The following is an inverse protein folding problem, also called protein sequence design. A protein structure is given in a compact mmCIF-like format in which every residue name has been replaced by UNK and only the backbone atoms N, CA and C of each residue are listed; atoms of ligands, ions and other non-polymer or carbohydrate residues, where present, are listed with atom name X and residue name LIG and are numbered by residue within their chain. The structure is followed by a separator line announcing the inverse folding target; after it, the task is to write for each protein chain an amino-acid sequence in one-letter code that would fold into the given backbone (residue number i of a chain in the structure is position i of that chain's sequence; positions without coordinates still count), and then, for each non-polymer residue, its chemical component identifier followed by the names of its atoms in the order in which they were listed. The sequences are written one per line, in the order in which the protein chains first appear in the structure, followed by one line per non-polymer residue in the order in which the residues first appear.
data_IF_386121888020
#
_entry.id   IF_386121888020
#
_cell.length_a   1.000
_cell.length_b   1.000
_cell.length_c   1.000
_cell.angle_alpha   90.00
_cell.angle_beta   90.00
_cell.angle_gamma   90.00
#
_symmetry.space_group_name_H-M   'P 1'
#
loop_
_entity.id
_entity.type
_entity.pdbx_description
1 polymer ?
#
# COMPACT_ATOMS: atom_id res chain seq x y z
N UNK A 1 55.05 -34.56 -34.91
CA UNK A 1 54.49 -33.12 -34.79
C UNK A 1 53.08 -33.13 -35.18
N UNK A 2 52.21 -34.10 -34.62
CA UNK A 2 50.92 -34.05 -34.55
C UNK A 2 49.98 -34.20 -33.18
N UNK A 3 50.48 -34.25 -32.23
CA UNK A 3 49.80 -34.46 -30.81
C UNK A 3 49.79 -33.24 -30.04
N UNK A 4 50.88 -32.22 -30.36
CA UNK A 4 50.16 -31.09 -29.96
C UNK A 4 49.05 -29.72 -30.15
N UNK A 5 48.93 -30.00 -31.23
CA UNK A 5 47.99 -29.01 -31.76
C UNK A 5 46.58 -29.57 -31.29
N UNK A 6 46.08 -30.75 -30.80
CA UNK A 6 44.86 -31.55 -30.00
C UNK A 6 44.73 -30.96 -28.89
N UNK A 7 45.85 -31.08 -28.35
CA UNK A 7 45.52 -30.53 -26.42
C UNK A 7 45.48 -28.97 -26.68
N UNK A 8 45.84 -28.08 -27.54
CA UNK A 8 45.42 -26.83 -27.65
C UNK A 8 44.24 -26.28 -27.85
N UNK A 9 43.61 -27.29 -28.95
CA UNK A 9 42.51 -27.05 -29.27
C UNK A 9 41.17 -27.27 -28.11
N UNK A 10 41.67 -28.29 -27.34
CA UNK A 10 40.84 -28.99 -26.18
C UNK A 10 40.87 -27.57 -24.85
N UNK A 11 41.76 -27.12 -25.00
CA UNK A 11 42.02 -26.45 -23.98
C UNK A 11 41.19 -25.09 -24.02
N UNK A 12 41.47 -24.42 -25.17
CA UNK A 12 40.81 -23.32 -25.69
C UNK A 12 38.94 -23.50 -25.92
N UNK A 13 38.89 -24.80 -26.01
CA UNK A 13 37.42 -25.01 -25.54
C UNK A 13 36.82 -25.25 -24.35
N UNK A 14 37.54 -25.69 -23.25
CA UNK A 14 37.08 -25.39 -22.12
C UNK A 14 37.60 -24.20 -21.30
N UNK A 15 37.90 -23.42 -22.02
CA UNK A 15 38.23 -22.27 -21.59
C UNK A 15 36.98 -21.27 -21.96
N UNK A 16 36.83 -21.42 -23.11
CA UNK A 16 35.41 -20.58 -23.89
C UNK A 16 33.97 -21.27 -23.21
N UNK A 17 33.90 -22.70 -22.83
CA UNK A 17 32.98 -23.14 -22.36
C UNK A 17 32.69 -22.50 -20.42
N UNK A 18 33.67 -22.13 -20.29
CA UNK A 18 33.95 -21.62 -19.18
C UNK A 18 33.62 -20.15 -18.67
N UNK A 19 33.92 -19.58 -19.76
CA UNK A 19 33.38 -18.20 -19.95
C UNK A 19 32.10 -18.12 -20.00
N UNK A 20 31.57 -18.73 -20.97
CA UNK A 20 30.12 -18.99 -20.92
C UNK A 20 28.94 -19.39 -20.49
N UNK A 21 30.24 -20.25 -19.31
CA UNK A 21 28.98 -20.88 -18.14
C UNK A 21 29.27 -19.24 -17.38
N UNK A 22 30.16 -18.88 -17.07
CA UNK A 22 30.43 -17.63 -16.26
C UNK A 22 29.38 -16.36 -16.60
N UNK A 23 29.26 -16.19 -17.75
CA UNK A 23 28.34 -15.17 -18.69
C UNK A 23 26.52 -15.66 -17.94
N UNK A 24 26.75 -16.83 -18.18
CA UNK A 24 25.23 -17.24 -18.08
C UNK A 24 24.35 -17.01 -16.64
N UNK A 25 25.49 -17.36 -15.83
CA UNK A 25 25.09 -16.84 -14.20
C UNK A 25 24.94 -15.94 -13.68
N UNK A 26 25.04 -14.32 -14.30
CA UNK A 26 25.15 -12.97 -13.96
C UNK A 26 23.71 -12.40 -14.24
N UNK A 27 22.77 -13.00 -14.64
CA UNK A 27 21.25 -12.64 -14.86
C UNK A 27 20.82 -12.91 -13.80
N UNK A 28 21.22 -12.29 -12.38
CA UNK A 28 20.63 -12.12 -11.63
C UNK A 28 19.34 -10.85 -11.66
N UNK A 29 18.28 -11.99 -11.10
CA UNK A 29 16.81 -10.86 -11.49
C UNK A 29 16.72 -9.95 -10.04
N UNK A 30 16.93 -8.88 -10.95
CA UNK A 30 16.50 -7.82 -10.06
C UNK A 30 15.58 -7.19 -10.01
N UNK A 31 14.72 -8.39 -9.79
CA UNK A 31 13.42 -8.10 -8.70
C UNK A 31 13.42 -8.11 -7.20
N UNK A 32 12.67 -6.77 -6.96
CA UNK A 32 12.69 -6.92 -5.62
C UNK A 32 12.01 -8.25 -4.86
N UNK A 33 13.03 -8.61 -3.68
CA UNK A 33 12.23 -9.47 -3.43
C UNK A 33 11.53 -9.61 -2.26
N UNK A 34 10.09 -9.35 -2.67
CA UNK A 34 9.04 -9.16 -1.06
C UNK A 34 9.37 -10.20 0.16
N UNK A 35 10.24 -11.37 -0.04
CA UNK A 35 10.56 -12.21 1.36
C UNK A 35 10.51 -11.58 2.51
N UNK A 36 11.13 -10.09 2.47
CA UNK A 36 11.63 -9.86 3.80
C UNK A 36 10.30 -8.97 4.28
N UNK A 37 9.13 -9.16 4.14
CA UNK A 37 8.20 -8.27 4.37
C UNK A 37 6.97 -9.92 5.45
N UNK A 38 7.89 -11.03 5.01
CA UNK A 38 7.10 -12.29 5.91
C UNK A 38 8.24 -12.48 7.12
N UNK A 39 9.63 -11.82 7.14
CA UNK A 39 10.77 -12.75 8.13
C UNK A 39 10.60 -11.81 9.28
N UNK A 40 9.70 -11.47 10.16
CA UNK A 40 9.35 -10.63 11.19
C UNK A 40 9.26 -11.44 12.20
N UNK A 41 10.51 -11.57 12.98
CA UNK A 41 10.13 -12.03 14.46
C UNK A 41 9.22 -10.99 15.97
N UNK A 42 7.89 -11.23 15.63
CA UNK A 42 7.01 -10.71 16.26
C UNK A 42 7.78 -10.22 17.53
N UNK A 43 8.82 -10.43 18.25
CA UNK A 43 9.06 -10.32 19.36
C UNK A 43 10.55 -9.55 19.65
N UNK A 44 10.88 -8.22 18.67
CA UNK A 44 11.13 -7.09 18.78
C UNK A 44 10.86 -6.21 17.96
N UNK A 45 9.70 -5.64 18.48
CA UNK A 45 9.27 -4.18 17.97
C UNK A 45 10.10 -3.06 18.83
N UNK A 46 10.53 -2.47 18.23
CA UNK A 46 11.96 -1.30 18.56
C UNK A 46 11.01 -0.46 19.30
N UNK A 47 11.15 -0.56 20.43
CA UNK A 47 10.02 0.70 21.45
C UNK A 47 10.35 1.79 21.29
N UNK A 48 11.13 2.25 20.21
CA UNK A 48 11.49 4.15 19.18
C UNK A 48 10.26 3.87 18.12
N UNK A 49 9.33 2.74 17.68
CA UNK A 49 8.38 2.74 16.83
C UNK A 49 7.10 2.73 17.47
N UNK A 50 6.74 2.54 19.12
CA UNK A 50 5.83 2.84 19.77
C UNK A 50 5.78 4.14 19.62
N UNK A 51 6.79 5.39 19.73
CA UNK A 51 6.46 6.38 19.37
C UNK A 51 6.34 7.15 18.59
N UNK A 52 6.44 6.80 17.10
CA UNK A 52 6.43 7.48 16.07
C UNK A 52 4.94 6.73 15.57
N UNK A 53 4.20 7.41 15.48
CA UNK A 53 2.76 7.21 14.66
C UNK A 53 2.94 7.83 13.09
N UNK A 54 2.67 7.32 12.76
CA UNK A 54 2.08 7.35 11.37
C UNK A 54 1.47 8.81 10.93
N UNK A 55 2.21 9.23 9.77
CA UNK A 55 1.05 10.50 9.99
C UNK A 55 -0.22 9.98 8.97
N UNK A 56 -1.15 10.95 9.82
CA UNK A 56 -2.63 10.86 9.32
C UNK A 56 -2.76 11.07 7.70
N UNK A 57 -3.16 10.26 6.85
CA UNK A 57 -3.65 10.21 5.59
C UNK A 57 -5.27 10.94 5.76
N UNK A 58 -5.39 12.31 5.34
CA UNK A 58 -7.05 12.69 5.37
C UNK A 58 -7.00 13.55 4.54
N UNK A 59 -7.98 13.64 4.61
CA UNK A 59 -9.19 15.16 3.74
C UNK A 59 -10.19 15.38 4.14
N UNK A 60 -10.17 17.14 3.93
CA UNK A 60 -11.71 17.54 4.09
C UNK A 60 -10.81 18.72 5.34
N UNK A 61 -11.78 19.81 6.04
CA UNK A 61 -11.35 20.51 7.21
C UNK A 61 -11.85 19.58 8.19
N UNK A 62 -10.43 19.93 9.12
CA UNK A 62 -10.35 19.25 10.27
C UNK A 62 -11.05 19.73 11.63
N UNK A 63 -11.64 20.83 11.57
CA UNK A 63 -12.78 21.01 12.09
C UNK A 63 -14.62 20.72 11.33
N UNK A 64 -13.99 19.59 10.92
CA UNK A 64 -16.14 19.23 10.16
C UNK A 64 -16.74 18.31 11.43
N UNK A 65 -17.55 18.51 11.49
CA UNK A 65 -18.57 17.82 12.72
C UNK A 65 -18.51 16.03 12.52
N UNK A 66 -18.06 15.38 11.07
CA UNK A 66 -18.27 14.11 11.53
C UNK A 66 -16.82 13.87 11.00
N UNK A 67 -15.95 12.92 11.51
CA UNK A 67 -14.95 11.90 10.90
C UNK A 67 -15.07 10.96 10.52
N UNK A 68 -14.85 10.24 9.20
CA UNK A 68 -14.61 8.62 9.14
C UNK A 68 -13.25 8.16 8.92
N UNK A 69 -13.31 7.16 9.61
CA UNK A 69 -12.22 6.62 9.04
C UNK A 69 -12.43 4.91 8.20
N UNK A 70 -11.12 5.29 7.30
CA UNK A 70 -12.08 3.62 6.69
C UNK A 70 -10.30 3.03 7.03
N UNK A 71 -10.56 1.63 7.16
CA UNK A 71 -9.01 0.70 7.81
C UNK A 71 -9.57 -0.03 5.71
N UNK A 72 -8.16 0.39 5.03
CA UNK A 72 -8.95 -0.55 3.39
C UNK A 72 -7.30 -0.79 3.20
N UNK A 73 -7.47 -2.23 2.42
CA UNK A 73 -6.06 -2.86 1.78
C UNK A 73 -6.52 -2.64 0.12
N UNK A 74 -4.84 -2.31 -0.33
CA UNK A 74 -4.87 -1.90 -2.04
C UNK A 74 -5.76 -2.97 -2.82
N UNK A 75 -4.62 -4.43 -2.19
CA UNK A 75 -5.42 -5.71 -2.79
C UNK A 75 -6.72 -6.02 -2.77
N UNK A 76 -7.54 -5.13 -2.13
CA UNK A 76 -8.85 -5.63 -1.37
C UNK A 76 -10.08 -5.19 -2.73
N UNK A 77 -10.91 -6.19 -3.32
CA UNK A 77 -11.85 -5.98 -4.63
C UNK A 77 -13.20 -4.77 -3.95
N UNK A 78 -13.17 -5.13 -2.53
CA UNK A 78 -14.60 -4.33 -2.09
C UNK A 78 -14.18 -2.93 -1.62
N UNK A 79 -12.70 -2.97 -1.65
CA UNK A 79 -12.17 -1.76 -1.17
C UNK A 79 -11.84 -0.25 -2.15
N UNK A 80 -11.36 -1.37 -3.43
CA UNK A 80 -11.63 -0.84 -4.84
C UNK A 80 -12.94 -0.56 -5.85
N UNK A 81 -14.19 -0.99 -5.17
CA UNK A 81 -15.50 -0.89 -5.15
C UNK A 81 -15.54 0.40 -4.66
N UNK A 82 -15.14 0.54 -3.17
CA UNK A 82 -16.00 1.44 -2.93
C UNK A 82 -15.48 2.91 -3.25
N UNK A 83 -13.46 3.38 -3.27
CA UNK A 83 -13.02 4.10 -4.01
C UNK A 83 -13.57 4.16 -5.49
N UNK A 84 -14.29 3.11 -6.39
CA UNK A 84 -14.16 3.68 -7.45
C UNK A 84 -16.20 4.15 -7.37
N UNK A 85 -16.75 3.52 -6.88
CA UNK A 85 -18.10 3.92 -7.11
C UNK A 85 -18.82 4.99 -5.72
N UNK A 86 -18.32 4.84 -4.73
CA UNK A 86 -19.03 5.42 -3.47
C UNK A 86 -18.39 6.68 -3.29
N UNK A 87 -16.47 6.56 -2.96
CA UNK A 87 -16.17 7.75 -2.57
C UNK A 87 -16.05 8.78 -3.01
N UNK A 88 -16.05 8.51 -4.75
CA UNK A 88 -16.10 10.14 -4.83
C UNK A 88 -17.55 11.03 -4.81
N UNK A 89 -18.44 10.11 -4.55
CA UNK A 89 -19.78 10.75 -4.44
C UNK A 89 -19.38 11.73 -2.91
N UNK A 90 -19.30 11.03 -2.41
CA UNK A 90 -19.17 11.25 -0.31
C UNK A 90 -18.06 12.27 -0.87
N UNK A 91 -17.27 12.16 -1.11
CA UNK A 91 -15.69 13.59 -1.63
C UNK A 91 -16.85 14.46 -2.15
N UNK A 92 -17.48 14.71 -3.55
CA UNK A 92 -17.79 16.12 -3.96
C UNK A 92 -19.30 16.41 -2.38
N UNK A 93 -19.89 15.49 -1.81
CA UNK A 93 -21.28 15.86 -1.28
C UNK A 93 -21.30 15.96 -0.12
N UNK A 94 -19.84 15.74 0.34
CA UNK A 94 -19.72 16.24 1.88
C UNK A 94 -18.33 16.44 2.43
N UNK A 95 -17.54 15.99 1.94
CA UNK A 95 -15.96 16.50 2.32
C UNK A 95 -15.60 17.87 1.87
N UNK A 96 -15.58 18.00 0.66
CA UNK A 96 -15.65 19.35 0.12
C UNK A 96 -16.76 20.01 0.26
N UNK A 97 -17.89 20.12 0.90
CA UNK A 97 -18.22 20.89 1.50
C UNK A 97 -18.29 21.20 2.90
N UNK A 98 -16.95 20.91 4.01
CA UNK A 98 -16.60 20.63 5.15
C UNK A 98 -17.08 20.08 6.51
N UNK A 99 -18.55 18.84 5.96
CA UNK A 99 -19.34 18.08 6.41
C UNK A 99 -18.73 17.07 7.22
N UNK A 100 -17.73 16.39 6.81
CA UNK A 100 -17.18 15.54 7.04
C UNK A 100 -15.04 15.47 6.63
N UNK A 101 -14.53 15.10 7.95
CA UNK A 101 -13.51 14.80 7.60
C UNK A 101 -12.89 13.35 7.02
N UNK A 102 -12.55 13.11 5.51
CA UNK A 102 -11.98 11.74 5.87
C UNK A 102 -10.75 10.80 6.03
N UNK A 103 -10.10 9.85 6.61
CA UNK A 103 -9.34 9.20 7.19
C UNK A 103 -8.45 8.26 6.57
N UNK A 104 -7.69 7.76 5.76
CA UNK A 104 -7.55 6.47 5.28
C UNK A 104 -6.26 6.04 6.05
N UNK A 105 -6.76 4.85 6.04
CA UNK A 105 -5.89 4.09 7.24
C UNK A 105 -5.30 2.82 6.56
N UNK A 106 -4.20 2.23 6.23
CA UNK A 106 -3.54 0.74 5.60
C UNK A 106 -4.38 0.04 6.95
N UNK A 107 -4.96 -1.18 5.67
CA UNK A 107 -5.11 -2.50 6.63
C UNK A 107 -4.58 -3.52 5.73
N UNK A 108 -3.36 -3.79 5.85
CA UNK A 108 -2.78 -4.67 4.71
C UNK A 108 -3.23 -6.25 4.83
N UNK A 109 -3.65 -6.74 3.80
CA UNK A 109 -3.90 -8.32 4.06
C UNK A 109 -2.63 -9.15 3.51
N UNK A 110 -2.20 -8.69 2.74
CA UNK A 110 -1.34 -9.56 1.95
C UNK A 110 -0.07 -8.80 1.74
N UNK A 111 1.25 -9.35 1.32
CA UNK A 111 2.41 -8.98 1.40
C UNK A 111 2.39 -7.73 0.61
N UNK A 112 1.99 -8.11 -0.98
CA UNK A 112 1.69 -7.04 -2.05
C UNK A 112 0.78 -5.89 -1.75
N UNK A 113 -0.48 -5.49 -0.63
CA UNK A 113 -1.02 -4.92 -0.15
C UNK A 113 -0.26 -4.10 0.79
N UNK A 114 0.81 -4.63 1.62
CA UNK A 114 1.70 -4.04 2.63
C UNK A 114 2.91 -3.28 1.47
N UNK A 115 3.20 -3.67 0.17
CA UNK A 115 3.87 -3.00 -0.64
C UNK A 115 3.29 -1.88 -1.25
N UNK A 116 1.99 -1.49 -1.56
CA UNK A 116 1.25 -0.64 -1.94
C UNK A 116 1.18 0.43 -0.72
N UNK A 117 0.51 -0.04 0.40
CA UNK A 117 0.94 0.56 1.36
C UNK A 117 2.17 1.77 2.25
N UNK A 118 3.38 0.82 1.95
CA UNK A 118 4.42 1.72 1.76
C UNK A 118 4.38 2.64 0.48
N UNK A 119 4.57 2.32 -0.37
CA UNK A 119 4.54 3.14 -1.52
C UNK A 119 3.83 3.96 -1.47
N UNK A 120 2.79 4.00 -0.95
CA UNK A 120 1.73 5.26 -0.86
C UNK A 120 2.29 6.21 -0.15
N UNK A 121 3.18 5.98 1.16
CA UNK A 121 3.61 6.46 2.69
C UNK A 121 4.87 7.06 1.51
N UNK A 122 5.30 6.80 0.50
CA UNK A 122 6.78 7.37 0.08
C UNK A 122 6.57 8.49 -1.19
N UNK A 123 5.06 8.46 -1.32
CA UNK A 123 5.05 9.75 -2.39
C UNK A 123 5.05 10.92 -1.27
N UNK A 124 5.25 12.20 -2.15
CA UNK A 124 4.82 13.38 -1.38
C UNK A 124 3.73 13.29 -0.90
N UNK A 125 3.73 13.64 0.77
CA UNK A 125 2.53 13.43 1.04
C UNK A 125 1.45 14.26 1.02
N UNK A 126 1.66 15.27 0.17
CA UNK A 126 0.46 16.34 -0.88
C UNK A 126 -0.34 15.31 -1.52
N UNK A 127 0.03 14.31 -2.37
CA UNK A 127 -0.70 13.36 -3.44
C UNK A 127 -0.93 11.81 -2.71
N UNK A 128 -0.39 11.53 -1.79
CA UNK A 128 -0.77 10.57 -0.87
C UNK A 128 -2.00 9.89 -1.32
N UNK A 129 -3.14 10.48 -0.77
CA UNK A 129 -4.69 9.96 -1.40
C UNK A 129 -4.73 10.18 -2.15
N UNK A 130 -4.56 10.98 -3.47
CA UNK A 130 -4.58 10.80 -4.96
C UNK A 130 -4.03 9.98 -5.30
N UNK A 131 -2.53 9.40 -4.67
CA UNK A 131 -2.12 8.16 -5.54
C UNK A 131 -2.47 6.62 -4.92
N UNK A 132 -3.15 6.75 -4.01
CA UNK A 132 -4.13 5.74 -3.64
C UNK A 132 -5.15 5.33 -4.46
N UNK A 133 -5.81 6.84 -4.55
CA UNK A 133 -7.01 6.40 -5.66
C UNK A 133 -6.73 5.84 -6.99
N UNK A 134 -5.77 5.97 -7.01
CA UNK A 134 -4.96 5.97 -8.94
C UNK A 134 -4.73 4.32 -8.88
N UNK A 135 -3.89 3.90 -7.22
CA UNK A 135 -3.75 2.60 -7.21
C UNK A 135 -5.32 1.60 -7.47
N UNK A 136 -6.31 1.93 -6.23
CA UNK A 136 -7.68 1.49 -6.19
C UNK A 136 -7.93 1.64 -8.02
N UNK A 137 -8.15 2.44 -8.61
CA UNK A 137 -8.47 2.73 -10.27
C UNK A 137 -7.85 1.86 -10.86
N UNK A 138 -6.29 1.01 -10.97
CA UNK A 138 -5.56 0.78 -11.54
C UNK A 138 -5.63 -0.43 -11.02
N UNK A 139 -6.05 -1.35 -10.11
CA UNK A 139 -6.14 -2.56 -9.07
C UNK A 139 -6.04 -3.43 -10.08
N UNK A 140 -6.64 -3.67 -11.62
CA UNK A 140 -6.78 -4.76 -12.12
C UNK A 140 -5.62 -4.55 -13.18
N UNK A 141 -5.07 -3.79 -13.38
CA UNK A 141 -3.68 -3.69 -14.30
C UNK A 141 -2.09 -4.34 -12.77
N UNK A 142 -2.07 -3.73 -11.58
CA UNK A 142 -1.33 -4.13 -11.31
C UNK A 142 -1.18 -5.39 -10.23
N UNK A 143 -2.69 -5.59 -10.18
CA UNK A 143 -2.94 -7.09 -8.90
C UNK A 143 -2.67 -8.21 -9.98
N UNK A 144 -1.39 -8.50 -10.45
CA UNK A 144 -1.14 -9.29 -11.57
C UNK A 144 0.26 -10.04 -11.18
N UNK A 145 0.66 -11.53 -12.21
CA UNK A 145 2.00 -11.90 -12.29
C UNK A 145 3.01 -10.60 -12.24
N UNK A 146 2.86 -9.39 -12.89
CA UNK A 146 3.63 -8.14 -12.72
C UNK A 146 3.78 -7.07 -12.16
N UNK A 147 2.84 -7.66 -10.95
CA UNK A 147 2.34 -6.41 -10.17
C UNK A 147 4.10 -5.16 -10.01
N UNK A 148 5.27 -5.89 -9.37
CA UNK A 148 6.12 -4.68 -9.20
C UNK A 148 6.80 -4.15 -10.02
N UNK A 149 6.49 -4.36 -11.50
CA UNK A 149 6.73 -3.62 -12.41
C UNK A 149 5.61 -2.64 -13.07
N UNK A 150 4.36 -3.16 -12.73
CA UNK A 150 3.11 -2.31 -12.76
C UNK A 150 2.74 -0.61 -11.45
N UNK A 151 3.45 -1.43 -10.76
CA UNK A 151 3.60 -0.17 -9.57
C UNK A 151 4.78 0.50 -9.56
N UNK A 152 5.74 -0.03 -10.01
CA UNK A 152 7.15 0.78 -10.45
C UNK A 152 6.99 2.01 -11.33
N UNK A 153 6.18 1.47 -12.32
CA UNK A 153 5.52 2.38 -13.92
C UNK A 153 4.42 3.66 -12.28
N UNK A 154 3.49 3.28 -12.06
CA UNK A 154 2.78 4.13 -11.39
C UNK A 154 3.26 5.45 -10.45
N UNK A 155 3.99 4.36 -9.68
CA UNK A 155 5.05 5.44 -8.33
C UNK A 155 6.23 6.22 -8.89
N UNK A 156 6.54 5.89 -10.14
CA UNK A 156 7.10 6.63 -11.17
C UNK A 156 6.32 8.02 -11.92
N UNK A 157 5.38 7.72 -11.99
CA UNK A 157 3.96 9.00 -12.27
C UNK A 157 3.58 9.50 -11.10
N UNK A 158 3.84 8.98 -10.26
CA UNK A 158 3.89 10.05 -8.92
C UNK A 158 4.81 10.27 -8.70
N UNK A 159 6.12 10.72 -9.37
CA UNK A 159 7.34 11.18 -9.05
C UNK A 159 8.61 10.24 -8.27
N UNK A 160 7.89 9.19 -7.73
CA UNK A 160 9.30 7.93 -7.38
C UNK A 160 10.39 7.89 -8.38
N UNK A 161 11.47 8.11 -7.64
CA UNK A 161 12.59 7.49 -8.85
C UNK A 161 12.44 6.02 -8.45
N UNK A 162 13.19 5.53 -9.41
CA UNK A 162 13.23 4.36 -9.28
C UNK A 162 14.21 3.74 -8.01
N UNK A 163 15.33 4.17 -7.55
CA UNK A 163 15.85 4.49 -6.59
C UNK A 163 14.72 4.64 -5.11
N UNK A 164 14.31 5.61 -5.04
CA UNK A 164 13.23 5.80 -4.06
C UNK A 164 12.55 4.71 -3.56
N UNK A 165 11.63 3.95 -5.21
CA UNK A 165 10.87 2.80 -4.92
C UNK A 165 11.48 1.51 -4.08
N UNK A 166 12.68 1.72 -4.66
CA UNK A 166 13.67 0.76 -3.90
C UNK A 166 14.04 0.82 -2.34
N UNK A 167 13.91 1.65 -2.56
CA UNK A 167 14.37 2.28 -0.96
C UNK A 167 13.27 2.17 0.07
N UNK A 168 11.97 2.73 -0.42
CA UNK A 168 10.65 2.42 0.08
C UNK A 168 10.79 1.36 0.58
N UNK A 169 10.35 -0.12 -0.46
CA UNK A 169 10.06 -0.89 0.10
C UNK A 169 11.16 -1.98 0.79
N UNK A 170 12.29 -1.45 0.86
CA UNK A 170 12.78 -1.99 1.97
C UNK A 170 13.08 -1.03 3.44
N UNK A 171 12.31 -0.07 3.85
CA UNK A 171 12.50 0.61 4.89
C UNK A 171 11.53 -0.38 5.64
N UNK A 172 12.26 -0.50 6.84
CA UNK A 172 11.98 -1.51 7.76
C UNK A 172 10.89 -0.58 8.59
N UNK A 173 11.36 0.64 9.13
CA UNK A 173 10.51 1.24 10.25
C UNK A 173 9.14 1.68 9.67
N UNK A 174 8.73 1.97 8.59
CA UNK A 174 7.92 2.18 7.70
C UNK A 174 7.10 0.92 7.80
N UNK A 175 7.55 -0.68 7.35
CA UNK A 175 6.68 -2.11 7.57
C UNK A 175 6.66 -2.10 9.04
N UNK A 176 7.17 -1.88 9.96
CA UNK A 176 6.51 -1.83 11.55
C UNK A 176 5.79 -1.12 11.92
N UNK A 177 5.54 0.43 11.66
CA UNK A 177 4.32 1.34 11.82
C UNK A 177 3.02 0.73 11.16
N UNK A 178 3.17 0.53 9.89
CA UNK A 178 2.11 -0.09 9.18
C UNK A 178 1.73 -1.30 9.80
N UNK A 179 2.58 -2.39 10.38
CA UNK A 179 1.95 -3.41 10.70
C UNK A 179 1.35 -2.90 12.45
N UNK A 180 2.24 -2.08 13.18
CA UNK A 180 1.30 -1.61 14.33
C UNK A 180 0.36 -0.69 14.26
N UNK A 181 0.16 -0.19 13.03
CA UNK A 181 -1.30 0.69 13.27
C UNK A 181 -2.40 -0.90 12.75
N UNK A 182 -2.17 -1.97 11.77
CA UNK A 182 -2.61 -2.76 11.69
C UNK A 182 -3.60 -3.68 13.15
N UNK A 183 -2.30 -3.90 13.88
CA UNK A 183 -2.44 -4.29 14.83
C UNK A 183 -3.58 -3.65 16.15
N UNK A 184 -3.09 -2.32 16.43
CA UNK A 184 -3.84 -1.73 17.06
C UNK A 184 -5.43 -1.71 16.64
N UNK A 185 -5.61 -1.13 15.44
CA UNK A 185 -7.17 -1.01 14.84
C UNK A 185 -7.81 -2.93 14.72
N UNK A 186 -6.95 -3.65 15.04
CA UNK A 186 -7.24 -5.07 15.95
C UNK A 186 -8.11 -5.70 17.09
N UNK A 187 -6.91 -4.70 17.88
CA UNK A 187 -7.17 -4.35 19.26
C UNK A 187 -8.31 -3.53 19.87
N UNK A 188 -8.11 -2.39 19.42
CA UNK A 188 -9.23 -1.53 20.04
C UNK A 188 -10.47 -1.31 19.36
N UNK A 189 -10.33 -1.71 17.59
CA UNK A 189 -11.98 -1.44 17.06
C UNK A 189 -12.50 -2.65 16.55
N UNK A 190 -11.83 -4.17 17.47
CA UNK A 190 -11.84 -5.10 16.52
C UNK A 190 -11.90 -5.19 14.99
N UNK A 191 -11.38 -4.80 14.01
CA UNK A 191 -11.40 -4.65 12.71
C UNK A 191 -10.69 -6.06 12.63
N UNK A 192 -11.65 -6.88 11.62
CA UNK A 192 -10.87 -7.82 10.77
C UNK A 192 -11.38 -7.87 9.22
N UNK A 193 -12.00 -7.03 8.90
CA UNK A 193 -12.13 -7.32 7.48
C UNK A 193 -11.98 -6.00 7.04
N UNK A 194 -11.59 -5.67 5.84
CA UNK A 194 -12.20 -4.34 4.60
C UNK A 194 -12.63 -4.37 3.45
N UNK A 195 -13.38 -3.47 3.19
CA UNK A 195 -12.86 -2.25 3.92
C UNK A 195 -14.02 -2.18 5.30
N UNK A 196 -13.20 -1.47 6.09
CA UNK A 196 -14.11 -1.43 7.69
C UNK A 196 -14.36 0.02 7.93
N UNK A 197 -14.78 1.13 8.52
CA UNK A 197 -15.44 2.27 8.53
C UNK A 197 -15.39 2.63 10.00
N UNK A 198 -14.75 3.58 10.49
CA UNK A 198 -15.23 4.54 12.16
C UNK A 198 -16.26 5.70 11.54
N UNK A 199 -17.46 5.70 12.12
CA UNK A 199 -17.97 7.06 12.09
C UNK A 199 -18.28 7.72 13.19
N UNK A 200 -17.60 8.53 13.93
CA UNK A 200 -17.53 8.67 15.32
C UNK A 200 -17.79 7.75 15.90
N UNK A 201 -16.98 7.10 16.21
CA UNK A 201 -16.97 5.95 17.04
C UNK A 201 -17.65 4.79 16.85
N UNK A 202 -18.71 4.96 15.66
CA UNK A 202 -19.02 3.78 15.48
C UNK A 202 -18.70 2.77 14.39
N UNK A 203 -18.12 1.61 14.52
CA UNK A 203 -17.28 0.47 13.61
C UNK A 203 -18.68 -0.18 12.62
N UNK A 204 -18.63 0.46 11.77
CA UNK A 204 -19.31 -0.38 10.14
C UNK A 204 -18.50 -0.82 9.42
N UNK A 205 -18.47 -2.88 9.52
CA UNK A 205 -17.82 -3.68 8.37
C UNK A 205 -18.53 -3.21 6.75
N UNK A 206 -17.74 -3.79 5.89
CA UNK A 206 -17.95 -4.09 4.66
C UNK A 206 -18.16 -2.82 3.75
N UNK A 207 -18.00 -2.98 2.42
CA UNK A 207 -18.79 -1.82 1.45
C UNK A 207 -19.92 -1.70 1.71
N UNK A 208 -20.56 -0.44 1.70
CA UNK A 208 -21.44 0.28 1.79
C UNK A 208 -21.64 1.17 0.54
N UNK A 209 -23.05 1.16 0.27
CA UNK A 209 -23.11 2.15 -0.95
C UNK A 209 -23.11 3.83 -0.22
N UNK A 210 -23.08 4.83 -1.58
CA UNK A 210 -22.94 5.81 -1.06
C UNK A 210 -24.70 6.47 0.17
N UNK A 211 -25.52 5.54 -0.57
CA UNK A 211 -26.90 6.30 0.28
C UNK A 211 -26.66 5.99 1.78
N UNK A 212 -26.18 4.82 2.15
CA UNK A 212 -25.99 4.07 3.84
C UNK A 212 -24.77 5.77 4.54
N UNK A 213 -23.71 5.46 3.82
CA UNK A 213 -23.45 6.66 4.17
C UNK A 213 -24.03 8.27 4.38
N UNK A 214 -24.57 8.75 3.10
CA UNK A 214 -25.50 9.79 3.37
C UNK A 214 -26.80 9.59 4.72
N UNK A 215 -26.99 9.23 4.85
CA UNK A 215 -28.17 8.47 5.78
C UNK A 215 -27.36 9.16 7.35
N UNK A 216 -26.08 7.85 7.44
CA UNK A 216 -25.55 8.34 9.06
C UNK A 216 -24.86 9.52 8.66
N UNK A 217 -24.54 10.16 7.84
CA UNK A 217 -24.16 11.85 7.86
C UNK A 217 -25.27 12.67 8.21
N UNK A 218 -26.63 12.85 7.54
CA UNK A 218 -27.98 13.43 7.75
C UNK A 218 -28.12 13.01 9.27
N UNK A 219 -28.42 11.99 9.83
CA UNK A 219 -28.53 11.68 11.15
C UNK A 219 -27.35 12.38 12.46
N UNK A 220 -26.59 12.49 11.82
CA UNK A 220 -25.20 13.11 12.79
C UNK A 220 -25.07 14.60 12.52
N UNK A 221 -25.39 15.31 11.41
CA UNK A 221 -25.83 16.58 11.50
C UNK A 221 -26.99 17.28 12.01
N UNK A 222 -28.08 16.56 11.53
CA UNK A 222 -29.43 16.89 12.50
C UNK A 222 -29.89 16.98 14.13
N UNK A 223 -28.85 16.04 14.18
CA UNK A 223 -28.35 15.98 16.23
C UNK A 223 -28.09 16.67 16.14
N UNK A 224 -26.82 17.17 15.58
CA UNK A 224 -26.19 18.62 16.09
C UNK A 224 -26.59 19.70 15.97
N UNK A 225 -27.54 19.91 15.45
CA UNK A 225 -28.74 21.19 15.21
C UNK A 225 -29.67 21.56 16.46
N UNK A 226 -30.17 20.30 17.08
CA UNK A 226 -30.99 20.03 18.36
C UNK A 226 -30.37 20.67 19.61
N UNK A 227 -28.96 21.07 19.76
CA UNK A 227 -28.16 21.44 20.89
C UNK A 227 -28.27 22.61 20.36
#
# INVERSE_FOLDING_TARGET
MKTNRIIFIFLGITLCLGIFYLSINTNKNTGIDLAFIDNKNTNELNVSVLDASLQELSIGDDKAPITIIEYSSMTCSHCADFHTNTYPTLKKNHIEKGEVRFIFREFPLDKLSMATSMLARCVDSSISLAFIDILFQNRNKWYSDNALAELKNLSKQAGLSSEDFDQCLNDQELLDQLILQKENAIKEFQINSTPSFIINGNVISGNKPYSYFKSEIEKILDSNKVI
#
